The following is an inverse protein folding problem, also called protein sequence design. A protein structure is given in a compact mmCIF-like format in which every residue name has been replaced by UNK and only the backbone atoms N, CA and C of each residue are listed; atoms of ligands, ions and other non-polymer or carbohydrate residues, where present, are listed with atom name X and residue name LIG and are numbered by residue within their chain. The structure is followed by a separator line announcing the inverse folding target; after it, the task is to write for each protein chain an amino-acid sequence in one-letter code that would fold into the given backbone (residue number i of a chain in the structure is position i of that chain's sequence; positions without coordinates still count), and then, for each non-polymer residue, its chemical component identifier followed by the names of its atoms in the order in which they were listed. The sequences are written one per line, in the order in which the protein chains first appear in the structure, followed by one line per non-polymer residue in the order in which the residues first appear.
data_IF_939781397738
#
_entry.id   IF_939781397738
#
_cell.length_a   1.000
_cell.length_b   1.000
_cell.length_c   1.000
_cell.angle_alpha   90.00
_cell.angle_beta   90.00
_cell.angle_gamma   90.00
#
_symmetry.space_group_name_H-M   'P 1'
#
loop_
_entity.id
_entity.type
_entity.pdbx_description
1 polymer ?
#
# COMPACT_ATOMS: atom_id res chain seq x y z
N UNK A 1 4.18 -39.54 -24.44
CA UNK A 1 5.22 -38.91 -23.56
C UNK A 1 3.88 -37.76 -23.58
N UNK A 2 3.84 -37.31 -22.12
CA UNK A 2 2.26 -36.83 -21.36
C UNK A 2 2.74 -34.85 -21.37
N UNK A 3 2.00 -34.41 -21.64
CA UNK A 3 1.33 -33.37 -21.11
C UNK A 3 1.85 -33.04 -19.87
N UNK A 4 2.20 -31.68 -19.73
CA UNK A 4 3.22 -31.21 -18.53
C UNK A 4 2.97 -29.47 -18.96
N UNK A 5 2.06 -29.15 -18.47
CA UNK A 5 1.99 -27.71 -17.81
C UNK A 5 2.07 -26.72 -18.54
N UNK A 6 1.03 -26.36 -19.77
CA UNK A 6 1.35 -24.95 -19.87
C UNK A 6 -0.17 -24.66 -18.98
N UNK A 7 0.41 -23.55 -18.25
CA UNK A 7 -0.81 -22.93 -17.05
C UNK A 7 -1.32 -22.08 -18.41
N UNK A 8 -2.41 -22.44 -18.83
CA UNK A 8 -2.73 -21.80 -19.50
C UNK A 8 -3.83 -20.44 -18.76
N UNK A 9 -3.55 -19.20 -19.73
CA UNK A 9 -3.99 -17.97 -19.49
C UNK A 9 -5.69 -17.62 -18.71
N UNK A 10 -6.43 -18.63 -19.01
CA UNK A 10 -7.70 -19.01 -18.71
C UNK A 10 -7.74 -19.70 -17.61
N UNK A 11 -6.61 -20.21 -16.65
CA UNK A 11 -6.75 -20.28 -15.11
C UNK A 11 -6.40 -19.18 -14.14
N UNK A 12 -5.89 -18.28 -14.70
CA UNK A 12 -5.55 -16.76 -13.86
C UNK A 12 -7.18 -16.20 -13.77
N UNK A 13 -7.64 -16.34 -14.92
CA UNK A 13 -8.78 -15.76 -15.14
C UNK A 13 -10.34 -15.97 -14.18
N UNK A 14 -9.73 -17.33 -13.52
CA UNK A 14 -10.74 -18.26 -12.39
C UNK A 14 -10.08 -17.48 -10.73
N UNK A 15 -8.79 -17.11 -10.77
CA UNK A 15 -8.97 -16.80 -9.33
C UNK A 15 -8.94 -14.89 -9.15
N UNK A 16 -9.79 -14.41 -9.64
CA UNK A 16 -10.36 -13.40 -9.66
C UNK A 16 -11.83 -13.09 -8.61
N UNK A 17 -11.07 -13.67 -7.57
CA UNK A 17 -11.58 -13.39 -6.76
C UNK A 17 -11.91 -12.00 -5.88
N UNK A 18 -12.73 -11.32 -6.30
CA UNK A 18 -12.76 -9.71 -5.86
C UNK A 18 -12.52 -8.81 -5.24
N UNK A 19 -10.73 -9.39 -5.00
CA UNK A 19 -9.90 -9.29 -4.45
C UNK A 19 -9.66 -7.52 -3.64
N UNK A 20 -9.65 -7.04 -3.22
CA UNK A 20 -9.32 -5.79 -2.40
C UNK A 20 -8.00 -4.72 -2.97
N UNK A 21 -8.55 -4.29 -4.15
CA UNK A 21 -7.32 -3.79 -4.37
C UNK A 21 -7.71 -2.08 -4.98
N UNK A 22 -7.39 -1.43 -4.11
CA UNK A 22 -8.30 0.29 -4.00
C UNK A 22 -7.75 1.26 -5.24
N UNK A 23 -6.42 0.62 -5.27
CA UNK A 23 -5.64 1.55 -6.59
C UNK A 23 -5.52 0.18 -7.69
N UNK A 24 -5.33 1.23 -8.82
CA UNK A 24 -4.70 0.37 -10.31
C UNK A 24 -3.36 0.44 -10.56
N UNK A 25 -2.57 0.20 -11.33
CA UNK A 25 -1.47 0.39 -12.30
C UNK A 25 -1.60 0.72 -13.50
N UNK A 26 -1.42 2.44 -14.10
CA UNK A 26 -1.29 2.44 -14.92
C UNK A 26 0.42 2.85 -15.84
N UNK A 27 0.11 2.59 -17.05
CA UNK A 27 1.07 2.79 -18.04
C UNK A 27 1.07 4.23 -18.67
N UNK A 28 1.08 5.02 -18.68
CA UNK A 28 1.27 6.34 -18.79
C UNK A 28 1.82 6.74 -20.19
N UNK A 29 1.46 6.69 -21.27
CA UNK A 29 2.82 7.32 -22.65
C UNK A 29 1.89 8.69 -23.21
N UNK A 30 3.37 8.87 -23.13
CA UNK A 30 3.10 10.64 -22.82
C UNK A 30 3.41 10.74 -24.72
N UNK A 31 2.44 11.93 -25.25
CA UNK A 31 2.08 12.39 -26.35
C UNK A 31 3.44 12.30 -26.96
N UNK A 32 4.34 13.44 -26.67
CA UNK A 32 5.90 13.39 -26.77
C UNK A 32 6.63 12.92 -25.57
N UNK A 33 7.98 12.47 -26.03
CA UNK A 33 8.46 11.98 -24.85
C UNK A 33 9.34 12.87 -24.03
N UNK A 34 9.46 14.11 -24.98
CA UNK A 34 10.19 14.99 -24.31
C UNK A 34 9.56 16.39 -23.52
N UNK A 35 8.02 16.06 -23.49
CA UNK A 35 6.99 17.44 -23.47
C UNK A 35 6.01 16.84 -22.60
N UNK A 36 6.32 16.13 -21.05
CA UNK A 36 5.58 15.02 -20.57
C UNK A 36 4.26 16.17 -20.23
N UNK A 37 4.27 17.33 -19.93
CA UNK A 37 3.00 18.39 -19.95
C UNK A 37 1.80 18.57 -21.22
N UNK A 38 2.38 17.86 -22.13
CA UNK A 38 1.61 18.17 -23.57
C UNK A 38 0.64 17.23 -23.56
N UNK A 39 0.47 16.01 -22.08
CA UNK A 39 -0.51 14.98 -21.81
C UNK A 39 -0.20 14.34 -22.96
N UNK A 40 -0.95 12.65 -22.46
CA UNK A 40 -0.97 11.27 -22.81
C UNK A 40 -2.06 10.38 -22.55
N UNK A 41 -1.80 9.50 -22.96
CA UNK A 41 -2.72 8.12 -22.66
C UNK A 41 -2.57 7.36 -22.05
N UNK A 42 -3.68 6.76 -21.02
CA UNK A 42 -2.66 6.00 -20.06
C UNK A 42 -3.50 4.20 -20.08
N UNK A 43 -3.11 3.55 -20.11
CA UNK A 43 -3.58 2.54 -20.35
C UNK A 43 -3.53 1.14 -18.67
N UNK A 44 -4.44 1.44 -17.78
CA UNK A 44 -4.66 0.62 -16.88
C UNK A 44 -4.71 -0.92 -16.67
N UNK A 45 -3.42 -1.35 -16.23
CA UNK A 45 -3.32 -3.21 -16.29
C UNK A 45 -4.72 -4.01 -16.08
N UNK A 46 -5.91 -3.04 -14.70
CA UNK A 46 -6.91 -4.34 -14.69
C UNK A 46 -8.40 -3.65 -15.51
N UNK A 47 -7.91 -3.00 -16.93
CA UNK A 47 -9.11 -2.77 -17.85
C UNK A 47 -9.36 -4.29 -18.36
N UNK A 48 -10.79 -4.16 -19.36
CA UNK A 48 -10.84 -5.21 -19.51
C UNK A 48 -10.43 -5.14 -21.15
N UNK A 49 -9.96 -3.99 -21.93
CA UNK A 49 -9.10 -4.41 -23.06
C UNK A 49 -7.54 -3.91 -23.12
N UNK A 50 -6.59 -4.26 -21.68
CA UNK A 50 -5.86 -4.09 -21.47
C UNK A 50 -5.12 -4.64 -22.82
N UNK A 51 -4.73 -5.94 -23.07
CA UNK A 51 -4.06 -6.97 -24.02
C UNK A 51 -4.15 -6.53 -25.12
N UNK A 52 -5.26 -5.65 -25.78
CA UNK A 52 -5.46 -5.23 -27.02
C UNK A 52 -4.53 -4.03 -27.12
N UNK A 53 -4.64 -3.24 -25.96
CA UNK A 53 -4.26 -1.83 -25.96
C UNK A 53 -3.03 -1.86 -26.12
N UNK A 54 -2.29 -2.50 -25.27
CA UNK A 54 -0.93 -2.91 -25.17
C UNK A 54 -0.21 -3.09 -26.52
N UNK A 55 -0.84 -4.13 -27.41
CA UNK A 55 0.01 -4.49 -28.45
C UNK A 55 -0.01 -3.34 -29.24
N UNK A 56 -1.93 -2.49 -29.52
CA UNK A 56 -1.54 -1.71 -30.44
C UNK A 56 -0.92 -0.67 -29.97
N UNK A 57 -0.27 -0.05 -29.04
CA UNK A 57 0.42 1.14 -28.41
C UNK A 57 1.79 1.09 -28.82
N UNK A 58 2.08 -0.69 -28.88
CA UNK A 58 3.53 -0.51 -28.56
C UNK A 58 3.53 -1.41 -30.34
N UNK A 59 2.92 -1.20 -31.01
CA UNK A 59 2.99 -1.64 -32.83
C UNK A 59 3.38 -2.90 -32.97
N UNK A 60 3.06 -4.01 -32.20
CA UNK A 60 3.58 -5.41 -31.85
C UNK A 60 2.91 -6.27 -32.96
N UNK A 61 2.54 -6.83 -34.08
CA UNK A 61 2.07 -7.52 -35.08
C UNK A 61 2.85 -8.74 -35.34
N UNK A 62 3.58 -9.13 -34.77
CA UNK A 62 4.04 -10.32 -35.07
C UNK A 62 4.47 -11.44 -34.28
N UNK A 63 4.23 -12.88 -34.48
CA UNK A 63 4.14 -13.75 -33.49
C UNK A 63 5.61 -14.04 -33.06
N UNK A 64 6.43 -13.38 -33.26
CA UNK A 64 7.95 -13.61 -32.83
C UNK A 64 8.64 -13.20 -31.61
N UNK A 65 7.73 -12.31 -31.62
CA UNK A 65 8.05 -10.99 -30.07
C UNK A 65 7.32 -11.53 -28.94
N UNK A 66 6.44 -12.87 -29.12
CA UNK A 66 5.42 -12.75 -27.71
C UNK A 66 5.87 -13.11 -26.69
N UNK A 67 7.58 -13.97 -26.91
CA UNK A 67 7.94 -14.57 -25.70
C UNK A 67 8.73 -13.30 -24.82
N UNK A 68 9.26 -12.75 -25.23
CA UNK A 68 9.54 -11.39 -24.53
C UNK A 68 8.50 -10.75 -23.79
N UNK A 69 7.31 -9.86 -24.77
CA UNK A 69 6.38 -9.26 -24.07
C UNK A 69 5.44 -10.19 -22.86
N UNK A 70 5.82 -11.44 -22.70
CA UNK A 70 5.29 -12.12 -21.80
C UNK A 70 5.97 -12.17 -20.16
N UNK A 71 6.86 -11.96 -20.51
CA UNK A 71 8.04 -11.57 -19.25
C UNK A 71 7.72 -10.32 -18.96
N UNK A 72 7.56 -9.15 -20.00
CA UNK A 72 7.35 -7.69 -19.22
C UNK A 72 6.19 -7.44 -18.93
N UNK A 73 4.66 -8.18 -19.36
CA UNK A 73 3.51 -8.46 -18.60
C UNK A 73 3.68 -9.35 -17.24
N UNK A 74 4.01 -10.50 -17.28
CA UNK A 74 4.25 -10.66 -15.83
C UNK A 74 5.10 -9.69 -15.17
N UNK A 75 6.13 -9.30 -15.12
CA UNK A 75 6.39 -7.93 -14.91
C UNK A 75 5.57 -7.27 -14.37
N UNK A 76 4.48 -6.03 -15.11
CA UNK A 76 3.99 -5.29 -15.20
C UNK A 76 2.62 -5.70 -13.80
N UNK A 77 2.19 -7.53 -14.21
CA UNK A 77 1.42 -8.00 -13.09
C UNK A 77 2.06 -8.22 -11.59
N UNK A 78 3.24 -8.31 -11.45
CA UNK A 78 3.85 -7.92 -10.33
C UNK A 78 3.64 -6.53 -9.73
N UNK A 79 4.31 -5.27 -10.16
CA UNK A 79 3.95 -4.08 -9.89
C UNK A 79 2.71 -3.99 -9.73
N UNK A 80 1.61 -4.15 -10.51
CA UNK A 80 0.23 -4.39 -10.06
C UNK A 80 -0.31 -4.61 -9.00
N UNK A 81 0.37 -5.85 -8.32
CA UNK A 81 0.23 -6.58 -7.09
C UNK A 81 0.72 -5.90 -5.75
N UNK A 82 1.20 -4.72 -5.96
CA UNK A 82 1.54 -3.94 -4.92
C UNK A 82 0.81 -2.81 -4.47
N UNK A 83 0.46 -2.41 -3.36
CA UNK A 83 -0.54 -1.34 -2.93
C UNK A 83 0.35 0.27 -3.33
N UNK A 84 1.39 -0.03 -3.50
CA UNK A 84 2.18 1.45 -4.29
C UNK A 84 3.74 1.21 -4.41
N UNK A 85 3.86 1.75 -5.40
CA UNK A 85 5.25 1.89 -5.99
C UNK A 85 6.39 2.31 -5.19
N UNK A 86 6.63 2.43 -4.23
CA UNK A 86 7.80 2.58 -3.21
C UNK A 86 8.97 1.50 -3.30
N UNK A 87 9.87 2.27 -3.70
CA UNK A 87 11.11 1.63 -3.87
C UNK A 87 11.53 0.21 -3.44
N UNK A 88 11.08 -0.03 -1.97
CA UNK A 88 11.03 -1.05 -0.70
C UNK A 88 10.42 -1.97 -1.35
N UNK A 89 9.46 -2.12 -1.98
CA UNK A 89 8.22 -2.71 -1.98
C UNK A 89 8.72 -3.11 -3.34
N UNK A 90 8.40 -2.40 -4.40
CA UNK A 90 9.38 -2.65 -5.68
C UNK A 90 10.50 -3.85 -5.81
N UNK A 91 11.20 -3.36 -5.21
CA UNK A 91 12.49 -4.52 -4.95
C UNK A 91 12.33 -5.49 -4.05
N UNK A 92 11.47 -5.77 -3.17
CA UNK A 92 11.19 -6.83 -2.37
C UNK A 92 10.26 -7.46 -3.45
N UNK A 93 9.68 -7.39 -3.84
CA UNK A 93 8.82 -8.75 -4.71
C UNK A 93 9.08 -8.27 -5.96
N UNK A 94 10.09 -7.88 -6.50
CA UNK A 94 10.56 -7.95 -8.12
C UNK A 94 11.37 -9.31 -7.84
N UNK A 95 12.24 -8.86 -6.81
CA UNK A 95 13.36 -9.89 -6.45
C UNK A 95 12.91 -10.91 -6.16
N UNK A 96 12.00 -11.02 -5.15
CA UNK A 96 10.91 -12.27 -4.60
C UNK A 96 10.39 -13.03 -5.76
N UNK A 97 10.01 -12.54 -6.95
CA UNK A 97 9.90 -12.95 -8.31
C UNK A 97 10.95 -13.66 -9.16
N UNK A 98 12.08 -13.15 -9.01
CA UNK A 98 13.59 -13.78 -9.29
C UNK A 98 13.94 -12.89 -10.47
N UNK A 99 13.21 -11.74 -10.87
CA UNK A 99 14.00 -10.99 -11.45
C UNK A 99 15.17 -10.27 -11.11
N UNK A 100 16.08 -9.74 -11.77
CA UNK A 100 17.53 -9.01 -11.39
C UNK A 100 17.43 -7.57 -11.91
N UNK A 101 17.47 -6.75 -10.84
CA UNK A 101 16.84 -5.62 -11.49
C UNK A 101 18.62 -4.72 -11.01
N UNK A 102 19.23 -3.88 -11.81
CA UNK A 102 20.27 -3.23 -11.69
C UNK A 102 19.98 -2.25 -10.22
N UNK A 103 20.88 -2.05 -9.27
CA UNK A 103 21.13 -1.62 -8.48
C UNK A 103 20.52 -0.30 -8.37
N UNK A 104 20.79 0.27 -9.91
CA UNK A 104 20.11 2.11 -10.06
C UNK A 104 18.82 2.17 -10.14
N UNK A 105 18.28 0.98 -10.35
CA UNK A 105 16.69 1.00 -10.35
C UNK A 105 16.01 1.27 -9.55
N UNK A 106 16.32 1.59 -8.31
CA UNK A 106 15.94 1.79 -7.22
C UNK A 106 16.20 2.78 -6.26
N UNK A 107 15.26 3.89 -6.23
CA UNK A 107 16.50 5.04 -5.69
C UNK A 107 16.32 4.92 -3.95
N UNK A 108 16.51 3.84 -3.55
CA UNK A 108 16.73 2.96 -1.94
C UNK A 108 17.58 3.53 -1.75
N UNK A 109 18.08 3.57 -0.52
CA UNK A 109 19.67 3.49 -0.08
C UNK A 109 19.62 2.34 0.61
N UNK A 110 20.36 1.08 0.89
CA UNK A 110 20.90 0.15 1.33
C UNK A 110 20.75 0.41 2.81
N UNK A 111 20.85 1.61 3.75
CA UNK A 111 20.31 2.07 4.87
C UNK A 111 18.81 1.92 5.28
N UNK A 112 18.15 2.77 4.57
CA UNK A 112 16.99 2.38 4.96
C UNK A 112 16.51 1.47 5.26
N UNK A 113 16.66 0.12 4.03
CA UNK A 113 16.83 -1.11 3.03
C UNK A 113 16.91 -2.12 4.56
N UNK A 114 17.85 -1.94 5.42
CA UNK A 114 18.54 -2.74 6.69
C UNK A 114 17.70 -2.20 7.56
N UNK A 115 16.98 -0.77 7.81
CA UNK A 115 16.18 -0.21 8.97
C UNK A 115 15.33 -1.24 9.04
N UNK A 116 14.69 -1.00 7.52
CA UNK A 116 13.21 -1.51 7.37
C UNK A 116 13.11 -3.68 8.04
N UNK A 117 13.78 -4.00 7.48
CA UNK A 117 14.26 -5.12 7.73
C UNK A 117 14.97 -5.75 9.14
N UNK A 118 15.39 -4.72 9.76
CA UNK A 118 15.87 -4.91 11.35
C UNK A 118 14.52 -4.52 12.04
N UNK A 119 14.07 -4.00 11.18
CA UNK A 119 12.96 -3.31 12.59
C UNK A 119 10.95 -4.84 12.13
N UNK A 120 11.53 -5.34 10.87
CA UNK A 120 10.59 -6.75 10.58
C UNK A 120 10.88 -7.79 11.42
N UNK A 121 12.43 -8.10 11.23
CA UNK A 121 12.65 -9.18 12.25
C UNK A 121 12.65 -9.04 13.78
N UNK A 122 13.07 -7.46 14.38
CA UNK A 122 12.57 -7.28 15.60
C UNK A 122 11.10 -7.64 15.96
N UNK A 123 10.21 -7.71 15.26
CA UNK A 123 8.68 -7.94 14.94
C UNK A 123 8.66 -9.18 15.37
N UNK A 124 9.55 -10.06 14.10
CA UNK A 124 9.14 -11.61 13.91
C UNK A 124 9.34 -13.01 15.25
N UNK A 125 11.28 -11.73 15.91
CA UNK A 125 11.72 -12.76 16.27
C UNK A 125 10.71 -13.45 17.72
N UNK A 126 10.02 -12.32 18.74
CA UNK A 126 9.20 -13.01 19.75
C UNK A 126 7.66 -13.37 19.37
N UNK A 127 7.42 -13.83 18.14
CA UNK A 127 6.58 -14.49 17.62
C UNK A 127 7.24 -16.07 17.56
N UNK A 128 8.53 -15.99 17.01
CA UNK A 128 9.04 -17.35 16.80
C UNK A 128 9.74 -18.11 17.85
N UNK A 129 10.00 -17.26 19.10
CA UNK A 129 10.23 -17.50 20.43
C UNK A 129 9.57 -18.60 21.10
N UNK A 130 7.74 -17.72 21.08
CA UNK A 130 6.72 -18.15 21.49
C UNK A 130 6.20 -19.49 20.57
N UNK A 131 6.22 -19.66 19.15
CA UNK A 131 5.93 -20.65 18.47
C UNK A 131 6.10 -22.26 19.01
N UNK A 132 8.21 -21.38 18.96
CA UNK A 132 8.80 -22.58 19.29
C UNK A 132 8.58 -23.45 20.58
N UNK A 133 8.39 -23.06 21.54
CA UNK A 133 8.38 -23.08 22.96
C UNK A 133 6.84 -23.99 23.22
N UNK A 134 5.68 -23.44 22.48
CA UNK A 134 4.73 -24.38 22.46
C UNK A 134 4.78 -25.73 21.56
N UNK A 135 5.65 -25.72 20.55
CA UNK A 135 5.60 -27.25 19.96
C UNK A 135 6.84 -28.07 20.90
N UNK A 136 7.65 -27.42 21.34
CA UNK A 136 9.00 -28.07 22.08
C UNK A 136 9.32 -28.30 23.50
N UNK A 137 8.79 -29.44 24.34
CA UNK A 137 8.63 -29.33 25.53
C UNK A 137 9.96 -29.32 26.63
N UNK A 138 10.99 -29.67 25.49
CA UNK A 138 12.56 -29.58 25.91
C UNK A 138 13.08 -28.21 25.20
N UNK A 139 12.83 -27.02 26.20
CA UNK A 139 13.77 -25.72 26.68
C UNK A 139 14.91 -25.40 26.17
N UNK A 140 15.36 -25.99 25.04
CA UNK A 140 16.91 -25.05 24.04
C UNK A 140 16.70 -24.89 22.87
N UNK A 141 15.83 -23.56 22.26
CA UNK A 141 15.34 -23.09 21.09
C UNK A 141 17.16 -23.06 20.54
N UNK A 142 17.01 -23.84 19.63
CA UNK A 142 18.61 -23.52 18.43
C UNK A 142 17.84 -22.53 17.56
N UNK A 143 19.37 -21.34 17.88
CA UNK A 143 19.29 -20.52 17.56
C UNK A 143 19.88 -20.29 15.82
N UNK A 144 20.08 -21.48 15.34
CA UNK A 144 19.85 -21.80 13.92
C UNK A 144 18.60 -21.81 13.38
N UNK A 145 17.36 -22.57 13.84
CA UNK A 145 16.34 -22.56 13.82
C UNK A 145 15.60 -21.06 13.41
N UNK A 146 15.85 -20.22 14.30
CA UNK A 146 14.82 -18.58 14.26
C UNK A 146 15.71 -18.33 13.19
N UNK A 147 17.06 -18.65 12.79
CA UNK A 147 17.66 -18.06 11.66
C UNK A 147 17.56 -18.27 10.35
N UNK A 148 17.10 -20.22 10.21
CA UNK A 148 16.12 -20.44 9.19
C UNK A 148 15.17 -19.79 8.91
N UNK A 149 14.13 -19.48 9.93
CA UNK A 149 12.71 -18.63 9.96
C UNK A 149 13.11 -17.66 9.41
N UNK A 150 13.69 -16.91 10.26
CA UNK A 150 14.01 -15.08 9.14
C UNK A 150 13.95 -15.53 7.71
N UNK A 151 14.73 -16.59 7.66
CA UNK A 151 15.18 -16.76 5.95
C UNK A 151 13.62 -17.38 5.03
N UNK A 152 12.58 -17.84 5.63
CA UNK A 152 11.24 -17.82 5.21
C UNK A 152 10.56 -16.84 5.60
N UNK A 153 10.61 -15.72 5.82
CA UNK A 153 9.85 -14.79 5.80
C UNK A 153 10.23 -13.80 4.26
N UNK A 154 11.37 -14.04 4.58
CA UNK A 154 11.80 -13.16 3.28
C UNK A 154 11.92 -14.23 2.10
N UNK A 155 11.67 -15.35 1.69
CA UNK A 155 11.72 -16.94 1.01
C UNK A 155 10.45 -17.22 1.04
N UNK A 156 9.12 -17.19 1.10
CA UNK A 156 8.16 -17.83 1.47
C UNK A 156 7.71 -18.91 0.42
N UNK A 157 8.76 -19.33 -0.24
CA UNK A 157 8.55 -20.20 -1.64
C UNK A 157 9.53 -21.61 -0.55
N UNK A 158 9.86 -21.37 0.09
CA UNK A 158 10.92 -22.90 1.08
C UNK A 158 9.24 -23.88 1.78
N UNK A 159 9.61 -24.97 2.02
CA UNK A 159 8.48 -25.68 2.17
C UNK A 159 8.20 -25.24 3.95
N UNK A 160 9.40 -24.85 4.54
CA UNK A 160 9.25 -24.61 6.11
C UNK A 160 8.36 -23.34 6.13
N UNK A 161 7.87 -22.61 5.24
CA UNK A 161 6.85 -21.27 5.46
C UNK A 161 5.30 -22.36 5.62
N UNK A 162 4.98 -23.33 4.87
CA UNK A 162 3.63 -23.61 5.56
C UNK A 162 3.45 -24.72 6.44
N UNK A 163 4.55 -25.09 7.20
CA UNK A 163 4.75 -25.79 8.51
C UNK A 163 4.62 -24.93 9.45
N UNK A 164 4.64 -23.19 9.17
CA UNK A 164 4.95 -22.19 10.35
C UNK A 164 3.38 -22.06 10.41
N UNK A 165 2.74 -21.64 9.14
CA UNK A 165 1.51 -20.89 8.53
C UNK A 165 0.38 -21.89 8.94
N UNK A 166 0.67 -23.52 8.95
CA UNK A 166 -0.30 -24.39 9.73
C UNK A 166 -0.53 -23.91 11.25
N UNK A 167 0.66 -23.89 12.08
CA UNK A 167 0.74 -23.74 13.15
C UNK A 167 0.06 -22.53 13.82
N UNK A 168 -0.22 -21.60 12.79
CA UNK A 168 -1.15 -20.69 12.96
C UNK A 168 -2.57 -21.05 12.82
N UNK A 169 -3.11 -22.47 12.35
CA UNK A 169 -4.14 -23.06 11.70
C UNK A 169 -4.77 -22.13 10.43
N UNK A 170 -3.82 -21.19 9.54
CA UNK A 170 -3.82 -21.31 8.06
C UNK A 170 -3.40 -21.41 7.15
N UNK A 171 -4.57 -21.91 6.22
CA UNK A 171 -4.42 -22.25 5.14
C UNK A 171 -2.79 -21.96 3.94
N UNK A 172 -2.13 -23.09 3.96
CA UNK A 172 -1.10 -23.13 3.47
C UNK A 172 -1.00 -22.27 1.39
N UNK A 173 -1.97 -22.65 1.33
CA UNK A 173 -2.30 -21.32 -0.24
C UNK A 173 -2.02 -19.85 0.33
N UNK A 174 -2.74 -19.66 1.38
CA UNK A 174 -2.54 -18.12 1.73
C UNK A 174 -0.64 -17.81 2.57
N UNK A 175 -0.23 -18.49 2.24
CA UNK A 175 1.15 -18.36 3.28
C UNK A 175 1.93 -17.37 2.70
N UNK A 176 1.70 -17.13 1.24
CA UNK A 176 2.78 -15.83 0.75
C UNK A 176 1.82 -14.82 0.78
N UNK A 177 0.95 -14.66 0.54
CA UNK A 177 -0.46 -13.27 0.32
C UNK A 177 -0.11 -12.73 2.05
N UNK A 178 -0.18 -14.13 2.76
CA UNK A 178 -0.04 -13.39 4.43
C UNK A 178 1.45 -12.37 4.89
N UNK A 179 2.20 -13.23 4.26
CA UNK A 179 3.52 -13.05 4.49
C UNK A 179 3.69 -11.61 4.17
N UNK A 180 3.80 -11.64 2.71
CA UNK A 180 3.95 -10.53 1.75
C UNK A 180 2.94 -8.99 2.55
N UNK A 181 1.43 -9.38 3.13
CA UNK A 181 0.75 -8.33 3.38
C UNK A 181 1.39 -7.80 4.80
N UNK A 182 2.00 -8.98 5.75
CA UNK A 182 2.51 -8.27 6.92
C UNK A 182 3.64 -7.32 6.96
N UNK A 183 4.80 -8.33 6.02
CA UNK A 183 6.09 -7.29 6.05
C UNK A 183 5.77 -5.65 5.89
N UNK A 184 4.31 -5.62 4.22
CA UNK A 184 3.71 -4.19 4.09
C UNK A 184 3.88 -3.48 5.09
N UNK A 185 2.36 -4.30 5.81
CA UNK A 185 2.15 -3.33 7.14
C UNK A 185 3.12 -2.80 7.96
N UNK A 186 3.90 -3.41 8.23
CA UNK A 186 5.26 -3.11 9.03
C UNK A 186 6.06 -2.52 8.34
N UNK A 187 6.36 -2.26 7.24
CA UNK A 187 7.01 -1.19 6.22
C UNK A 187 6.24 0.08 6.63
N UNK A 188 4.85 -0.43 5.95
CA UNK A 188 4.22 1.04 6.21
C UNK A 188 4.03 2.16 7.37
N UNK A 189 4.01 0.80 8.60
CA UNK A 189 4.31 1.46 10.45
C UNK A 189 5.27 2.58 10.54
N UNK A 190 6.63 2.05 9.64
CA UNK A 190 7.77 3.29 9.82
C UNK A 190 7.50 3.93 8.90
N UNK A 191 6.69 4.02 7.69
CA UNK A 191 6.17 5.41 6.96
C UNK A 191 5.69 6.33 7.07
N UNK A 192 4.72 5.46 8.10
CA UNK A 192 3.54 6.34 8.90
C UNK A 192 3.93 7.08 10.00
N UNK A 193 4.92 6.52 10.33
CA UNK A 193 6.39 7.27 11.19
C UNK A 193 6.98 8.47 11.13
N UNK A 194 7.56 8.01 9.99
CA UNK A 194 8.29 8.97 9.06
C UNK A 194 7.86 10.64 8.66
N UNK A 195 5.97 10.61 8.19
CA UNK A 195 5.37 11.61 7.78
C UNK A 195 4.35 12.19 8.73
N UNK A 196 4.59 11.28 10.10
CA UNK A 196 3.57 12.12 11.14
C UNK A 196 4.23 13.70 11.66
N UNK A 197 5.22 13.66 11.70
CA UNK A 197 5.24 15.57 11.93
C UNK A 197 5.01 16.16 10.31
N UNK A 198 5.09 15.78 9.46
CA UNK A 198 4.85 16.49 7.91
C UNK A 198 2.99 16.53 8.18
N UNK A 199 2.52 15.42 8.59
CA UNK A 199 1.04 15.81 8.75
C UNK A 199 0.03 16.15 9.79
N UNK A 200 1.07 16.55 10.91
CA UNK A 200 0.51 17.62 12.12
C UNK A 200 0.77 19.03 11.58
N UNK A 201 1.81 19.00 11.09
CA UNK A 201 2.25 20.26 9.68
C UNK A 201 0.95 20.97 8.95
N UNK A 202 0.18 20.03 8.40
CA UNK A 202 -0.78 20.13 7.31
C UNK A 202 -2.14 20.54 8.38
N UNK A 203 -2.02 19.80 9.10
CA UNK A 203 -3.47 19.68 10.00
C UNK A 203 -3.60 21.42 10.91
N UNK A 204 -2.49 21.24 11.39
CA UNK A 204 -2.53 22.81 12.07
C UNK A 204 -2.96 23.72 10.52
N UNK A 205 -2.09 23.53 9.40
CA UNK A 205 -2.04 24.60 8.25
C UNK A 205 -3.64 24.96 8.23
N UNK A 206 -4.84 23.39 7.86
CA UNK A 206 -6.12 23.52 7.34
C UNK A 206 -6.65 23.56 8.45
N UNK A 207 -6.51 23.97 9.76
CA UNK A 207 -7.33 24.17 10.84
C UNK A 207 -7.29 25.39 11.36
N UNK A 208 -6.16 26.30 10.58
CA UNK A 208 -5.88 27.67 11.36
C UNK A 208 -7.18 28.39 10.78
N UNK A 209 -7.64 29.09 11.79
CA UNK A 209 -9.19 29.94 11.93
C UNK A 209 -9.24 31.24 11.34
N UNK A 210 -7.63 31.31 10.68
CA UNK A 210 -6.85 33.07 10.38
C UNK A 210 -6.88 32.68 8.89
N UNK A 211 -6.76 31.27 8.42
CA UNK A 211 -6.25 30.64 6.78
C UNK A 211 -7.19 31.85 5.87
N UNK A 212 -7.06 32.36 5.17
CA UNK A 212 -7.70 33.15 4.35
C UNK A 212 -7.14 33.18 3.09
N UNK A 213 -7.74 33.52 2.17
CA UNK A 213 -7.47 33.81 0.58
C UNK A 213 -6.69 35.29 0.69
N UNK A 214 -5.52 35.04 0.39
CA UNK A 214 -4.95 37.19 0.63
C UNK A 214 -5.83 38.23 -0.24
N UNK A 215 -6.35 37.84 -1.38
CA UNK A 215 -7.25 38.88 -1.87
C UNK A 215 -8.75 38.30 -1.42
N UNK A 216 -9.19 37.84 -0.40
CA UNK A 216 -10.38 37.30 -0.14
C UNK A 216 -11.65 38.84 -0.38
N UNK A 217 -11.03 39.32 0.11
CA UNK A 217 -11.81 41.10 -0.32
C UNK A 217 -11.88 41.22 -1.85
N UNK A 218 -12.11 40.36 -2.80
CA UNK A 218 -12.59 40.51 -4.25
C UNK A 218 -13.94 39.76 -4.18
N UNK A 219 -13.89 38.75 -3.40
CA UNK A 219 -14.63 37.92 -3.27
C UNK A 219 -16.21 37.99 -2.55
N UNK A 220 -17.27 37.50 -3.11
CA UNK A 220 -18.39 37.88 -1.97
C UNK A 220 -18.27 36.60 -0.95
N UNK A 221 -19.48 36.59 0.08
CA UNK A 221 -19.21 35.59 1.14
C UNK A 221 -19.72 34.56 0.83
N UNK A 222 -20.29 34.39 -0.65
CA UNK A 222 -20.45 33.12 -0.53
C UNK A 222 -19.63 32.21 -1.18
N UNK A 223 -18.77 32.83 -1.98
CA UNK A 223 -17.72 31.99 -2.67
C UNK A 223 -16.48 31.66 -1.29
N UNK A 224 -16.21 32.69 -0.51
CA UNK A 224 -15.52 32.25 0.73
C UNK A 224 -16.09 31.43 1.16
N UNK A 225 -17.43 31.27 1.67
CA UNK A 225 -17.95 30.30 2.34
C UNK A 225 -17.98 28.99 1.51
N UNK A 226 -17.95 28.68 0.14
CA UNK A 226 -17.79 27.82 -0.30
C UNK A 226 -16.35 27.34 -0.52
N UNK A 227 -15.54 27.62 -0.49
CA UNK A 227 -13.76 27.64 -0.08
C UNK A 227 -13.67 26.92 1.11
N UNK A 228 -14.08 27.77 2.60
CA UNK A 228 -13.94 27.34 3.60
C UNK A 228 -14.39 25.78 4.01
N UNK A 229 -15.68 25.17 2.68
CA UNK A 229 -16.35 23.65 2.58
C UNK A 229 -15.61 22.96 2.29
N UNK A 230 -14.66 23.50 0.95
CA UNK A 230 -13.63 22.97 0.60
C UNK A 230 -12.20 22.63 1.18
N UNK A 231 -12.19 23.13 1.95
CA UNK A 231 -10.78 23.23 3.05
C UNK A 231 -11.30 22.42 3.61
N UNK A 232 -12.30 22.60 4.71
CA UNK A 232 -12.57 21.42 5.69
C UNK A 232 -12.94 20.32 5.00
N UNK A 233 -13.47 19.89 3.91
CA UNK A 233 -14.01 18.55 3.30
C UNK A 233 -12.47 18.17 3.16
N UNK A 234 -11.48 18.59 3.01
CA UNK A 234 -9.94 17.87 2.37
C UNK A 234 -9.04 17.39 4.11
N UNK A 235 -9.78 18.55 4.76
CA UNK A 235 -9.56 18.39 6.34
C UNK A 235 -9.92 17.24 6.73
N UNK A 236 -11.42 17.01 6.87
CA UNK A 236 -12.22 15.79 7.04
C UNK A 236 -11.29 14.38 6.51
N UNK A 237 -11.04 14.77 4.88
CA UNK A 237 -11.22 13.32 4.77
C UNK A 237 -9.44 13.11 4.78
N UNK A 238 -8.32 13.92 4.89
CA UNK A 238 -7.18 13.22 5.33
C UNK A 238 -6.99 13.18 6.70
N UNK A 239 -8.17 13.59 7.60
CA UNK A 239 -8.00 13.18 9.16
C UNK A 239 -8.88 11.46 9.04
N UNK A 240 -9.47 11.27 8.19
CA UNK A 240 -10.33 9.95 8.27
C UNK A 240 -9.66 8.99 7.70
N UNK A 241 -8.62 9.49 6.72
CA UNK A 241 -7.83 8.44 6.20
C UNK A 241 -6.43 8.07 7.14
N UNK A 242 -6.07 8.87 8.16
CA UNK A 242 -4.77 9.15 9.01
C UNK A 242 -5.46 8.76 10.51
N UNK A 243 -6.83 8.42 10.69
CA UNK A 243 -7.78 7.45 11.70
C UNK A 243 -7.52 6.27 11.39
N UNK A 244 -7.90 5.72 10.26
CA UNK A 244 -7.96 4.25 9.68
C UNK A 244 -6.49 3.83 9.75
N UNK A 245 -5.59 4.54 9.39
CA UNK A 245 -4.34 3.81 8.98
C UNK A 245 -3.94 3.67 10.31
N UNK A 246 -4.65 4.36 11.84
CA UNK A 246 -3.49 4.49 13.22
C UNK A 246 -4.76 3.20 13.94
N UNK A 247 -5.86 3.11 12.83
CA UNK A 247 -7.09 2.02 13.91
C UNK A 247 -6.29 0.48 13.39
N UNK A 248 -5.48 0.67 12.18
CA UNK A 248 -5.38 -0.81 11.40
C UNK A 248 -3.89 -0.90 12.56
N UNK A 249 -2.76 -0.30 12.71
CA UNK A 249 -1.86 -0.01 13.61
C UNK A 249 -2.10 -0.53 14.71
N UNK A 250 -2.79 0.10 15.59
CA UNK A 250 -3.81 -0.12 16.94
C UNK A 250 -4.17 -1.74 16.98
N UNK A 251 -4.99 -2.10 15.84
CA UNK A 251 -5.46 -3.43 15.95
C UNK A 251 -4.25 -4.58 15.98
N UNK A 252 -3.24 -4.02 15.14
CA UNK A 252 -2.12 -4.97 14.83
C UNK A 252 -1.62 -5.00 16.21
N UNK A 253 -1.21 -3.66 16.63
CA UNK A 253 0.00 -4.15 18.02
C UNK A 253 -0.97 -4.55 18.80
N UNK A 254 -1.97 -4.58 18.96
CA UNK A 254 -3.05 -5.08 20.31
C UNK A 254 -3.04 -6.78 19.97
N UNK A 255 -3.28 -7.11 18.85
CA UNK A 255 -3.13 -8.68 18.00
C UNK A 255 -1.83 -9.18 18.90
N UNK A 256 -0.77 -8.54 18.54
CA UNK A 256 0.43 -8.77 18.24
C UNK A 256 0.90 -8.92 19.76
N UNK A 257 0.67 -8.06 20.76
CA UNK A 257 0.76 -8.31 22.44
C UNK A 257 -0.01 -9.53 22.87
N UNK A 258 -1.30 -9.29 22.97
CA UNK A 258 -1.75 -10.34 23.27
C UNK A 258 -1.69 -11.97 22.95
N UNK A 259 -0.69 -11.78 21.76
CA UNK A 259 -0.08 -13.96 21.36
C UNK A 259 1.06 -13.70 22.26
N UNK A 260 1.92 -12.23 22.30
CA UNK A 260 3.53 -12.17 22.74
C UNK A 260 3.13 -12.58 23.77
N UNK A 261 2.47 -11.75 24.62
CA UNK A 261 2.47 -11.58 26.03
C UNK A 261 1.22 -13.01 26.99
N UNK A 262 -0.09 -12.94 26.39
CA UNK A 262 -1.17 -13.63 26.74
C UNK A 262 -1.41 -15.06 26.30
N UNK A 263 -0.34 -15.63 25.11
CA UNK A 263 -0.91 -16.73 24.12
C UNK A 263 -2.09 -17.01 23.79
N UNK A 264 -3.04 -16.01 23.22
CA UNK A 264 -3.80 -16.21 22.57
C UNK A 264 -3.52 -15.82 21.11
N UNK A 265 -3.48 -17.08 20.12
CA UNK A 265 -3.75 -16.83 19.00
C UNK A 265 -4.46 -16.41 18.28
N UNK A 266 -5.75 -16.01 18.84
CA UNK A 266 -7.36 -15.79 17.75
C UNK A 266 -7.12 -14.70 17.23
N UNK A 267 -6.74 -14.01 18.04
CA UNK A 267 -7.01 -12.59 17.52
C UNK A 267 -5.65 -11.80 16.79
N UNK A 268 -4.43 -12.45 17.05
CA UNK A 268 -3.69 -12.56 15.98
C UNK A 268 -3.96 -12.67 14.38
N UNK A 269 -4.40 -14.28 14.74
CA UNK A 269 -4.90 -14.97 13.50
C UNK A 269 -5.78 -14.25 12.52
N UNK A 270 -7.13 -13.64 13.38
CA UNK A 270 -8.00 -13.17 13.08
C UNK A 270 -7.82 -12.13 12.28
N UNK A 271 -6.04 -11.00 12.79
CA UNK A 271 -5.88 -9.86 12.18
C UNK A 271 -4.94 -10.37 10.86
N UNK A 272 -3.90 -11.42 10.91
CA UNK A 272 -3.64 -12.09 9.80
C UNK A 272 -4.31 -12.44 8.49
N UNK A 273 -5.92 -12.67 8.36
CA UNK A 273 -6.76 -13.24 7.79
C UNK A 273 -7.50 -12.04 6.87
N UNK A 274 -7.64 -11.16 7.92
CA UNK A 274 -7.91 -9.43 7.21
C UNK A 274 -6.17 -8.40 6.75
N UNK A 275 -4.89 -9.10 6.62
CA UNK A 275 -3.72 -8.48 6.09
C UNK A 275 -3.79 -7.70 5.18
N UNK A 276 -4.14 -8.85 4.22
CA UNK A 276 -3.66 -8.45 2.80
C UNK A 276 -4.93 -7.14 2.53
N UNK A 277 -5.94 -7.10 3.00
CA UNK A 277 -6.59 -5.97 2.79
C UNK A 277 -6.18 -4.55 3.72
N UNK A 278 -6.00 -4.97 4.88
CA UNK A 278 -5.29 -3.65 5.60
C UNK A 278 -4.09 -3.38 4.85
N UNK A 279 -3.33 -4.42 4.06
CA UNK A 279 -1.83 -4.11 3.50
C UNK A 279 -2.32 -2.91 2.25
N UNK A 280 -3.30 -3.42 1.65
CA UNK A 280 -4.02 -1.96 0.53
C UNK A 280 -4.27 -0.86 1.09
N UNK A 281 -5.46 -1.19 1.93
CA UNK A 281 -5.83 0.18 2.50
C UNK A 281 -4.42 0.80 3.21
N UNK A 282 -3.56 0.42 3.77
CA UNK A 282 -2.38 1.43 4.24
C UNK A 282 -1.60 1.78 3.08
N UNK A 283 -1.68 1.46 1.81
CA UNK A 283 -0.39 1.79 0.80
C UNK A 283 -1.25 3.04 0.46
N UNK A 284 -2.71 2.72 0.00
CA UNK A 284 -3.20 3.90 -1.14
C UNK A 284 -3.57 5.00 0.41
N UNK A 285 -3.58 5.05 1.75
CA UNK A 285 -3.78 5.85 2.33
C UNK A 285 -2.46 6.72 3.12
N UNK A 286 -1.50 5.91 2.63
CA UNK A 286 0.11 6.57 3.03
C UNK A 286 1.00 7.37 1.62
N UNK A 287 -0.13 6.74 0.51
CA UNK A 287 0.59 7.56 -0.51
C UNK A 287 -0.02 8.69 -0.55
N UNK A 288 -1.50 8.95 -0.47
CA UNK A 288 -2.22 9.61 -0.54
C UNK A 288 -1.79 11.17 1.01
N UNK A 289 -1.41 10.49 1.88
CA UNK A 289 -1.01 11.74 2.91
C UNK A 289 0.18 12.03 2.05
N UNK A 290 1.38 11.20 1.78
CA UNK A 290 2.22 11.80 1.51
C UNK A 290 2.29 12.77 0.01
N UNK A 291 1.57 12.36 -1.02
CA UNK A 291 0.99 13.30 -2.20
C UNK A 291 -0.19 14.42 -1.25
N UNK A 292 -0.98 14.37 -0.98
CA UNK A 292 -1.11 15.22 -0.23
C UNK A 292 -0.04 16.51 0.59
N UNK A 293 0.89 15.86 1.50
CA UNK A 293 1.89 17.30 2.06
C UNK A 293 2.45 17.99 0.99
N UNK A 294 3.13 16.95 -0.01
CA UNK A 294 3.80 18.02 -1.47
C UNK A 294 2.88 18.49 -2.47
N UNK A 295 2.00 18.31 -2.20
CA UNK A 295 0.86 19.30 -3.20
C UNK A 295 0.70 20.67 -2.03
N UNK A 296 0.48 20.63 -1.14
CA UNK A 296 0.21 21.80 -0.17
C UNK A 296 1.78 22.82 -0.10
N UNK A 297 2.79 21.34 0.30
CA UNK A 297 3.95 22.23 0.75
C UNK A 297 4.82 22.89 -0.63
N UNK A 298 4.85 22.70 -2.10
CA UNK A 298 4.85 22.89 -3.32
C UNK A 298 3.92 24.50 -3.57
N UNK A 299 2.70 24.47 -3.08
CA UNK A 299 2.28 26.17 -3.01
C UNK A 299 2.55 26.52 -1.65
N UNK A 300 2.64 26.46 -0.56
CA UNK A 300 2.78 26.93 0.50
C UNK A 300 3.62 26.33 1.32
N UNK A 301 4.93 27.12 1.81
CA UNK A 301 6.34 26.59 2.49
C UNK A 301 5.24 26.08 4.07
N UNK A 302 5.67 25.06 4.52
CA UNK A 302 5.28 24.26 5.55
C UNK A 302 6.02 24.67 6.70
N UNK A 303 7.43 25.47 6.60
CA UNK A 303 7.89 26.01 7.59
C UNK A 303 7.42 27.72 8.00
N UNK A 304 6.99 28.01 7.26
CA UNK A 304 6.62 29.56 6.83
C UNK A 304 5.32 29.00 6.23
N UNK A 305 4.48 29.10 6.34
CA UNK A 305 2.88 29.31 5.77
C UNK A 305 2.57 30.78 5.59
N UNK A 306 2.10 30.72 4.22
CA UNK A 306 1.68 32.63 3.95
C UNK A 306 0.57 31.41 3.70
N UNK A 307 -0.32 32.54 3.66
CA UNK A 307 -1.70 32.73 2.64
C UNK A 307 -1.82 32.54 1.12
N UNK A 308 -2.59 31.86 0.69
CA UNK A 308 -2.81 31.48 -0.90
C UNK A 308 -3.85 32.87 -1.51
N UNK A 309 -3.44 32.86 -3.07
CA UNK A 309 -4.80 33.55 -3.32
C UNK A 309 -6.20 32.81 -3.62
N UNK A 310 -7.01 33.15 -3.40
CA UNK A 310 -8.11 32.16 -3.85
C UNK A 310 -8.24 31.27 -4.88
N UNK A 311 -7.87 31.16 -6.10
CA UNK A 311 -7.80 30.60 -7.11
C UNK A 311 -6.85 29.30 -6.69
N UNK A 312 -5.32 29.92 -6.45
CA UNK A 312 -4.31 29.14 -5.81
C UNK A 312 -5.14 28.00 -5.12
N UNK A 313 -5.94 28.39 -4.07
CA UNK A 313 -6.33 27.69 -2.54
C UNK A 313 -7.43 26.96 -3.25
N UNK A 314 -8.49 27.07 -3.67
CA UNK A 314 -9.38 26.56 -4.29
C UNK A 314 -8.83 25.50 -5.29
N UNK A 315 -7.84 25.88 -6.45
CA UNK A 315 -7.29 24.04 -7.24
C UNK A 315 -6.48 23.77 -6.18
N UNK A 316 -5.70 24.31 -5.06
CA UNK A 316 -4.89 22.98 -4.11
C UNK A 316 -6.06 22.32 -3.56
N UNK A 317 -7.03 22.50 -2.98
CA UNK A 317 -8.39 21.95 -2.62
C UNK A 317 -8.87 20.92 -3.46
N UNK A 318 -9.03 21.09 -4.72
CA UNK A 318 -9.58 20.54 -5.93
C UNK A 318 -8.21 19.23 -6.31
N UNK A 319 -7.27 19.72 -6.53
CA UNK A 319 -6.38 18.80 -6.71
C UNK A 319 -5.63 17.49 -5.19
N UNK A 320 -6.37 17.73 -4.04
CA UNK A 320 -6.23 17.02 -3.16
C UNK A 320 -7.19 16.55 -3.03
N UNK A 321 -8.27 16.83 -2.62
CA UNK A 321 -9.50 16.53 -3.24
C UNK A 321 -9.61 14.94 -3.85
N UNK A 322 -9.10 15.11 -5.20
CA UNK A 322 -8.84 13.89 -6.19
C UNK A 322 -8.46 13.06 -5.57
N UNK A 323 -7.01 13.80 -5.33
CA UNK A 323 -5.88 12.64 -4.29
C UNK A 323 -6.94 11.39 -3.39
N UNK A 324 -7.84 12.47 -2.71
CA UNK A 324 -8.35 11.27 -1.00
C UNK A 324 -9.74 10.91 -1.98
N UNK A 325 -10.19 10.94 -2.82
CA UNK A 325 -11.51 10.54 -3.45
C UNK A 325 -11.15 8.86 -3.70
N UNK A 326 -12.02 8.28 -2.62
CA UNK A 326 -12.39 6.47 -3.04
C UNK A 326 -13.09 6.55 -4.14
N UNK A 327 -13.06 5.41 -4.92
CA UNK A 327 -14.17 4.79 -5.74
C UNK A 327 -15.18 4.73 -4.58
N UNK A 328 -16.56 5.41 -4.66
CA UNK A 328 -17.63 4.94 -3.37
C UNK A 328 -18.31 3.25 -3.72
N UNK A 329 -17.68 3.21 -5.14
CA UNK A 329 -18.33 1.55 -5.38
C UNK A 329 -17.56 0.57 -4.42
N UNK A 330 -16.73 0.82 -3.61
CA UNK A 330 -16.28 -0.38 -2.51
C UNK A 330 -16.87 -0.40 -1.57
N UNK A 331 -17.53 0.93 -1.16
CA UNK A 331 -18.19 1.02 0.12
C UNK A 331 -19.64 0.40 0.98
N UNK A 332 -20.46 0.02 -1.03
CA UNK A 332 -21.57 -0.38 -1.04
C UNK A 332 -21.63 -2.30 0.15
N UNK A 333 -20.36 -2.19 0.23
CA UNK A 333 -20.45 -3.63 1.03
C UNK A 333 -19.96 -3.99 2.38
N UNK A 334 -19.83 -2.63 2.96
CA UNK A 334 -19.97 -2.68 4.41
C UNK A 334 -21.45 -2.85 5.10
N UNK A 335 -21.54 -4.29 6.02
CA UNK A 335 -22.76 -3.60 6.96
C UNK A 335 -22.55 -2.50 7.56
N UNK A 336 -23.17 -1.51 7.43
CA UNK A 336 -23.20 -0.73 9.13
C UNK A 336 -23.51 -1.45 9.65
N UNK A 337 -22.24 -1.76 10.80
CA UNK A 337 -22.56 -1.91 12.09
C UNK A 337 -23.34 -0.85 13.22
N UNK A 338 -25.24 -1.57 13.18
CA UNK A 338 -25.99 -0.14 14.00
C UNK A 338 -25.13 -0.75 15.35
N UNK A 339 -24.60 0.66 15.60
CA UNK A 339 -24.21 1.14 16.99
C UNK A 339 -25.37 1.33 17.98
N UNK A 340 -26.61 0.63 17.98
CA UNK A 340 -27.49 1.09 19.19
C UNK A 340 -27.63 -0.08 19.95
N UNK A 341 -26.69 -1.12 19.75
CA UNK A 341 -26.49 -2.46 20.52
C UNK A 341 -25.58 -2.35 21.67
N UNK A 342 -24.97 -0.95 21.96
CA UNK A 342 -23.82 -0.99 23.17
C UNK A 342 -24.16 0.13 23.91
N UNK A 343 -24.91 -0.49 24.99
CA UNK A 343 -25.45 0.04 26.30
C UNK A 343 -24.79 -0.56 27.12
#
# INVERSE_FOLDING_TARGET
MNSGDVLSIAEYDAYASDEYKPVNTAIYIPNDHRVLAAGGAAIYMRQRDFDTLILEAFGLKNDSIIDDIYDDIALLHIIDDIPSLDPFLLRTEITSAGYKMPDTAFLATDKENSLIRSRIESKVEPILYRAVKDFESSGVLDQNKIQKFLKVIWNPDVPEAEIFIRSFGIEPSQTKAIFTAWKGITFYQIQFEKIAHSLKKIFMYLRDKNLKPIDARFYSAMDIEMLNAKVANVYGRLRDIVEQCRKIFTNYDLAYSEFVGSNNPVTFKNFMMEAHRNYWTLGYSIVACKNAYERINKKVSMDKPTSLRFDAMSSMCDEINVLLTRDKRDMRKEPLLDLSELH
#
